data_IF_309580815094
#
_entry.id   IF_309580815094
#
_cell.length_a   1.000
_cell.length_b   1.000
_cell.length_c   1.000
_cell.angle_alpha   90.00
_cell.angle_beta   90.00
_cell.angle_gamma   90.00
#
_symmetry.space_group_name_H-M   'P 1'
#
loop_
_entity.id
_entity.type
_entity.pdbx_description
1 polymer ?
#
# COMPACT_ATOMS: atom_id res chain seq x y z
N UNK A 1 -9.09 12.49 4.04
CA UNK A 1 -9.10 11.44 4.40
C UNK A 1 -9.47 10.44 3.21
N UNK A 2 -8.45 9.74 2.73
CA UNK A 2 -8.65 8.95 1.55
C UNK A 2 -8.83 7.50 2.14
N UNK A 3 -8.95 6.70 1.72
CA UNK A 3 -9.10 4.96 1.94
C UNK A 3 -8.44 4.33 1.10
N UNK A 4 -7.55 3.89 1.30
CA UNK A 4 -6.40 3.25 0.51
C UNK A 4 -6.95 1.49 0.60
N UNK A 5 -6.21 0.93 -0.06
CA UNK A 5 -6.73 -0.94 0.23
C UNK A 5 -5.38 -1.14 -0.72
N UNK A 6 -5.24 -2.52 -0.46
CA UNK A 6 -3.56 -3.04 -0.83
C UNK A 6 -3.83 -4.28 -0.73
N UNK A 7 -3.69 -4.97 -1.86
CA UNK A 7 -3.73 -6.75 -1.78
C UNK A 7 -2.54 -7.26 -2.07
N UNK A 8 -1.81 -7.82 -1.76
CA UNK A 8 -0.67 -8.49 -2.17
C UNK A 8 -0.38 -10.10 -1.85
N UNK A 9 -1.22 -10.63 -3.66
CA UNK A 9 -1.52 -12.22 -3.64
C UNK A 9 0.17 -12.49 -4.28
N UNK A 10 0.79 -13.17 -3.29
CA UNK A 10 2.05 -13.67 -4.49
C UNK A 10 2.68 -12.63 -4.86
N UNK A 11 2.75 -12.88 -6.19
CA UNK A 11 4.28 -11.70 -6.92
C UNK A 11 2.83 -10.66 -7.50
N UNK A 12 1.82 -11.04 -7.00
CA UNK A 12 -0.13 -9.44 -7.85
C UNK A 12 0.22 -8.47 -6.20
N UNK A 13 0.29 -7.62 -6.84
CA UNK A 13 -0.05 -6.02 -5.85
C UNK A 13 -1.23 -5.29 -6.76
N UNK A 14 -2.34 -5.08 -6.09
CA UNK A 14 -3.32 -4.59 -6.32
C UNK A 14 -3.55 -3.57 -5.67
N UNK A 15 -3.82 -2.23 -6.07
CA UNK A 15 -3.57 -1.10 -5.08
C UNK A 15 -5.57 -0.15 -5.30
N UNK A 16 -6.50 0.29 -4.41
CA UNK A 16 -7.21 0.87 -4.82
C UNK A 16 -7.51 2.23 -4.10
N UNK A 17 -8.26 3.69 -4.15
CA UNK A 17 -7.76 4.51 -3.48
C UNK A 17 -9.09 4.76 -4.13
N UNK A 18 -9.73 5.31 -2.85
CA UNK A 18 -11.76 5.48 -2.44
C UNK A 18 -12.36 4.53 -3.19
N UNK A 19 -11.72 3.25 -3.79
CA UNK A 19 -12.88 2.31 -4.27
C UNK A 19 -12.13 2.47 -5.72
N UNK A 20 -11.35 3.31 -6.37
CA UNK A 20 -11.21 2.86 -7.57
C UNK A 20 -9.92 2.70 -7.24
N UNK A 21 -9.53 1.29 -8.43
CA UNK A 21 -8.75 0.22 -8.86
C UNK A 21 -8.04 1.32 -9.56
N UNK A 22 -6.61 1.30 -9.20
CA UNK A 22 -5.55 2.20 -9.45
C UNK A 22 -4.45 1.75 -10.28
N UNK A 23 -3.80 0.37 -9.70
CA UNK A 23 -2.95 -0.56 -10.42
C UNK A 23 -3.02 -1.35 -10.02
N UNK A 24 -2.63 -2.51 -11.21
CA UNK A 24 -2.13 -3.92 -11.09
C UNK A 24 -1.40 -4.68 -11.39
N UNK A 25 -0.30 -5.08 -11.25
CA UNK A 25 0.97 -5.46 -11.19
C UNK A 25 1.98 -7.12 -11.12
N UNK A 26 2.16 -8.10 -11.71
CA UNK A 26 2.77 -8.65 -11.53
C UNK A 26 4.33 -8.37 -11.11
N UNK A 27 4.91 -8.75 -10.17
CA UNK A 27 6.49 -8.67 -10.55
C UNK A 27 7.05 -9.44 -9.30
N UNK A 28 7.89 -10.15 -9.57
CA UNK A 28 8.62 -11.74 -9.06
C UNK A 28 9.31 -11.40 -7.58
N UNK A 29 9.95 -9.65 -8.31
CA UNK A 29 10.89 -9.72 -7.12
C UNK A 29 9.53 -9.17 -5.85
N UNK A 30 8.69 -8.97 -5.86
CA UNK A 30 7.45 -8.32 -5.01
C UNK A 30 7.07 -10.06 -4.54
N UNK A 31 7.09 -11.11 -5.10
CA UNK A 31 6.54 -11.98 -4.53
C UNK A 31 7.60 -12.78 -3.98
N UNK A 32 9.03 -13.37 -3.97
CA UNK A 32 10.11 -12.97 -3.40
C UNK A 32 10.16 -11.97 -2.06
N UNK A 33 9.36 -11.59 -1.82
CA UNK A 33 9.76 -10.41 -0.83
C UNK A 33 9.16 -10.84 0.76
N UNK A 34 9.53 -10.81 1.72
CA UNK A 34 9.46 -11.26 3.25
C UNK A 34 9.60 -10.13 3.73
N UNK A 35 8.85 -9.15 4.58
CA UNK A 35 9.12 -7.98 5.26
C UNK A 35 8.19 -7.46 5.75
N UNK A 36 8.01 -5.92 6.29
CA UNK A 36 7.18 -5.12 7.55
C UNK A 36 6.79 -3.75 6.16
N UNK A 37 5.84 -3.03 6.80
CA UNK A 37 4.64 -2.36 6.32
C UNK A 37 5.31 -0.99 6.83
N UNK A 38 5.86 0.25 6.07
CA UNK A 38 6.39 0.89 6.31
C UNK A 38 5.25 2.44 5.82
N UNK A 39 5.36 3.15 7.08
CA UNK A 39 4.35 4.54 6.44
C UNK A 39 5.11 5.41 5.71
N UNK A 40 6.33 6.03 4.77
CA UNK A 40 6.67 7.49 4.45
C UNK A 40 5.92 8.27 4.39
N UNK A 41 7.04 9.38 4.90
CA UNK A 41 6.99 10.70 5.18
C UNK A 41 7.79 11.04 4.06
N UNK A 42 7.89 11.47 2.85
CA UNK A 42 8.92 12.47 2.39
C UNK A 42 8.68 13.81 2.80
N UNK A 43 9.84 14.52 3.15
CA UNK A 43 9.86 15.76 3.56
C UNK A 43 10.71 16.60 2.12
N UNK A 44 10.00 17.72 1.53
CA UNK A 44 10.31 18.78 1.05
C UNK A 44 9.30 20.06 0.44
N UNK A 45 8.98 20.22 1.43
CA UNK A 45 7.87 21.27 1.82
C UNK A 45 6.99 21.37 3.05
N UNK A 46 7.66 20.91 3.96
CA UNK A 46 6.51 21.05 5.43
C UNK A 46 5.23 20.03 5.38
N UNK A 47 4.76 19.09 4.73
CA UNK A 47 3.95 18.20 4.52
C UNK A 47 3.39 17.86 6.04
N UNK A 48 2.34 17.98 6.25
CA UNK A 48 1.90 17.09 7.75
C UNK A 48 0.51 16.09 7.27
N UNK A 49 1.21 14.62 7.03
CA UNK A 49 0.33 13.50 6.98
C UNK A 49 -0.06 13.24 8.19
N UNK A 50 -1.38 12.29 8.44
CA UNK A 50 -2.01 11.61 9.73
C UNK A 50 -2.60 10.97 8.61
N UNK A 51 -2.28 9.45 9.64
CA UNK A 51 -3.34 8.06 8.98
C UNK A 51 -3.95 7.84 10.04
N UNK A 52 -5.32 7.13 9.94
CA UNK A 52 -5.92 6.67 10.78
C UNK A 52 -6.65 5.29 10.08
N UNK A 53 -6.97 3.99 11.51
CA UNK A 53 -7.90 2.78 10.92
C UNK A 53 -6.59 1.95 9.75
N UNK A 54 -5.81 1.68 10.17
CA UNK A 54 -4.98 0.31 9.63
C UNK A 54 -4.90 -0.60 9.74
N UNK A 55 -4.98 -1.24 9.03
CA UNK A 55 -5.30 -2.79 9.32
C UNK A 55 -5.01 -3.38 8.27
N UNK A 56 -4.34 -4.96 8.91
CA UNK A 56 -4.05 -5.80 7.93
C UNK A 56 -4.07 -7.15 8.33
N UNK A 57 -4.88 -8.38 7.32
CA UNK A 57 -5.28 -8.87 7.35
C UNK A 57 -4.30 -10.07 6.51
N UNK A 58 -3.94 -10.95 7.40
CA UNK A 58 -3.58 -12.25 6.37
C UNK A 58 -4.25 -13.01 5.42
N UNK A 59 -3.31 -13.16 4.00
CA UNK A 59 -4.48 -13.96 2.97
C UNK A 59 -5.15 -15.10 3.12
#
# INVERSE_FOLDING_TARGET
WNHMKIKVDGDNVTSWLNGTEMVSLTDEIIGEGEGSVLLQIHDGGGIKVKWKNIEITPL
#
